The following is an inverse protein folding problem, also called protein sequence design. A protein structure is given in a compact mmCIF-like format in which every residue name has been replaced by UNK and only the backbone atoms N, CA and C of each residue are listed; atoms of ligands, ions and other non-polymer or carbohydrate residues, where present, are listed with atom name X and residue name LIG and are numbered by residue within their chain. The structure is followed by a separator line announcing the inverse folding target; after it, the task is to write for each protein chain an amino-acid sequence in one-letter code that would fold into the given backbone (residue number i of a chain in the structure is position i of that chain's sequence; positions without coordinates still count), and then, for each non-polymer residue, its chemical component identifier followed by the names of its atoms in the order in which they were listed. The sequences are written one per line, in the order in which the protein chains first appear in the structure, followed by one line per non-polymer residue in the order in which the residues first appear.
data_IF_198327154153
#
_entry.id   IF_198327154153
#
_cell.length_a   1.000
_cell.length_b   1.000
_cell.length_c   1.000
_cell.angle_alpha   90.00
_cell.angle_beta   90.00
_cell.angle_gamma   90.00
#
_symmetry.space_group_name_H-M   'P 1'
#
loop_
_entity.id
_entity.type
_entity.pdbx_description
1 polymer ?
#
# COMPACT_ATOMS: atom_id res chain seq x y z
N UNK A 1 -6.46 -23.18 -10.40
CA UNK A 1 -7.10 -22.42 -9.67
C UNK A 1 -6.83 -21.65 -8.34
N UNK A 2 -5.26 -21.53 -7.81
CA UNK A 2 -5.17 -20.66 -7.12
C UNK A 2 -4.17 -19.65 -7.43
N UNK A 3 -3.04 -20.82 -8.25
CA UNK A 3 -2.09 -19.74 -8.81
C UNK A 3 -2.40 -18.74 -9.92
N UNK A 4 -3.55 -19.21 -10.53
CA UNK A 4 -4.40 -18.32 -11.88
C UNK A 4 -4.40 -17.33 -11.04
N UNK A 5 -5.38 -16.95 -10.11
CA UNK A 5 -5.58 -15.74 -9.31
C UNK A 5 -4.43 -14.70 -9.18
N UNK A 6 -3.12 -15.73 -8.77
CA UNK A 6 -1.76 -15.01 -8.35
C UNK A 6 -1.76 -14.26 -9.58
N UNK A 7 -1.13 -14.72 -10.62
CA UNK A 7 -0.78 -14.67 -12.18
C UNK A 7 -1.67 -13.19 -12.68
N UNK A 8 -2.96 -13.36 -12.73
CA UNK A 8 -3.53 -12.53 -13.26
C UNK A 8 -3.96 -11.04 -12.12
N UNK A 9 -3.60 -11.30 -10.69
CA UNK A 9 -3.24 -9.86 -9.95
C UNK A 9 -1.95 -9.34 -10.14
N UNK A 10 -0.64 -9.95 -10.58
CA UNK A 10 0.36 -9.72 -10.90
C UNK A 10 1.14 -8.99 -11.92
N UNK A 11 -0.11 -9.98 -12.89
CA UNK A 11 0.06 -9.07 -14.62
C UNK A 11 -0.99 -7.66 -14.31
N UNK A 12 -2.24 -8.00 -13.57
CA UNK A 12 -2.59 -6.38 -13.26
C UNK A 12 -2.11 -5.53 -12.39
N UNK A 13 -1.26 -5.68 -11.75
CA UNK A 13 -0.24 -4.90 -11.05
C UNK A 13 0.70 -4.51 -12.09
N UNK A 14 1.38 -5.04 -12.50
CA UNK A 14 2.93 -4.54 -13.57
C UNK A 14 1.74 -3.86 -14.54
N UNK A 15 0.70 -4.19 -15.05
CA UNK A 15 0.25 -3.46 -16.66
C UNK A 15 0.00 -1.89 -15.74
N UNK A 16 -0.07 -1.47 -14.60
CA UNK A 16 0.10 -0.18 -13.66
C UNK A 16 1.32 0.17 -13.25
N UNK A 17 2.16 -0.48 -13.84
CA UNK A 17 3.53 -0.07 -12.91
C UNK A 17 4.06 1.19 -13.63
N UNK A 18 4.45 2.34 -13.04
CA UNK A 18 4.79 3.43 -13.92
C UNK A 18 6.71 3.42 -13.41
N UNK A 19 7.14 4.06 -14.09
CA UNK A 19 8.47 4.34 -13.88
C UNK A 19 9.14 5.75 -13.73
N UNK A 20 9.32 6.07 -12.85
CA UNK A 20 10.57 7.59 -12.93
C UNK A 20 11.62 7.49 -13.76
N UNK A 21 11.83 9.14 -14.21
CA UNK A 21 12.90 9.28 -15.21
C UNK A 21 14.36 8.42 -14.87
N UNK A 22 14.33 8.31 -13.43
CA UNK A 22 15.87 7.79 -13.22
C UNK A 22 15.41 5.98 -12.58
N UNK A 23 14.59 5.43 -13.44
CA UNK A 23 13.93 3.97 -13.69
C UNK A 23 13.34 3.58 -12.21
N UNK A 24 13.34 3.93 -11.60
CA UNK A 24 12.50 3.93 -10.13
C UNK A 24 11.00 3.72 -10.32
N UNK A 25 10.26 2.12 -10.32
CA UNK A 25 9.14 1.40 -10.64
C UNK A 25 8.51 2.24 -9.33
N UNK A 26 7.17 2.45 -9.45
CA UNK A 26 6.18 2.84 -8.71
C UNK A 26 4.59 2.69 -8.74
N UNK A 27 3.32 2.57 -8.38
CA UNK A 27 2.27 2.74 -8.23
C UNK A 27 1.69 3.43 -7.81
N UNK A 28 0.48 4.48 -8.95
CA UNK A 28 -0.51 4.89 -8.25
C UNK A 28 -1.19 4.75 -7.10
N UNK A 29 -1.65 5.46 -6.06
CA UNK A 29 -2.52 4.80 -4.87
C UNK A 29 -3.63 4.79 -5.21
N UNK A 30 -4.26 5.57 -6.28
CA UNK A 30 -5.50 5.74 -6.68
C UNK A 30 -5.88 3.94 -7.63
N UNK A 31 -4.95 3.58 -8.73
CA UNK A 31 -5.09 2.32 -8.76
C UNK A 31 -4.64 1.25 -8.40
N UNK A 32 -3.94 1.16 -6.97
CA UNK A 32 -3.99 -0.37 -6.58
C UNK A 32 -5.05 -0.11 -5.48
N UNK A 33 -6.11 0.83 -5.09
CA UNK A 33 -7.12 0.88 -4.53
C UNK A 33 -8.06 0.08 -5.25
N UNK A 34 -8.21 0.66 -6.84
CA UNK A 34 -9.07 -0.17 -7.49
C UNK A 34 -9.10 -1.81 -7.71
N UNK A 35 -7.42 -1.88 -7.98
CA UNK A 35 -6.81 -3.50 -7.80
C UNK A 35 -6.92 -4.54 -7.19
N UNK A 36 -7.19 -4.01 -5.52
CA UNK A 36 -7.76 -4.34 -4.83
C UNK A 36 -8.88 -4.29 -4.20
N UNK A 37 -9.78 -3.47 -4.54
CA UNK A 37 -11.85 -4.14 -5.13
C UNK A 37 -11.57 -3.03 -3.63
N UNK A 38 -10.99 -2.29 -3.76
CA UNK A 38 -12.02 -1.25 -2.54
C UNK A 38 -12.76 0.04 -3.06
N UNK A 39 -14.17 0.18 -2.73
CA UNK A 39 -14.92 1.55 -3.38
C UNK A 39 -14.61 2.32 -3.01
N UNK A 40 -14.17 2.45 -1.65
CA UNK A 40 -14.29 3.46 -0.58
C UNK A 40 -12.73 3.96 -0.62
N UNK A 41 -12.35 5.16 -0.76
CA UNK A 41 -10.48 5.50 -1.01
C UNK A 41 -10.61 5.26 0.61
N UNK A 42 -11.50 5.95 2.05
CA UNK A 42 -11.22 5.63 3.42
C UNK A 42 -10.94 4.26 4.05
N UNK A 43 -11.57 3.64 3.06
CA UNK A 43 -11.55 1.74 3.27
C UNK A 43 -9.72 1.13 3.49
N UNK A 44 -9.32 1.73 2.03
CA UNK A 44 -8.18 1.52 1.47
C UNK A 44 -7.30 2.17 2.10
N UNK A 45 -7.39 3.79 1.97
CA UNK A 45 -6.64 4.52 3.10
C UNK A 45 -6.18 3.53 4.69
N UNK A 46 -7.47 3.13 5.28
CA UNK A 46 -7.24 2.34 6.46
C UNK A 46 -6.13 1.53 6.07
N UNK A 47 -6.29 0.44 5.06
CA UNK A 47 -5.56 -0.71 5.06
C UNK A 47 -4.01 -0.50 4.53
N UNK A 48 -3.92 0.72 4.21
CA UNK A 48 -2.44 0.85 3.46
C UNK A 48 -1.89 1.61 4.61
N UNK A 49 -2.57 2.53 5.64
CA UNK A 49 -1.88 3.52 7.00
C UNK A 49 -1.76 2.81 8.37
N UNK A 50 -2.14 1.49 8.01
CA UNK A 50 -1.82 0.46 9.41
C UNK A 50 -0.72 0.20 9.96
N UNK A 51 0.28 1.20 9.53
CA UNK A 51 1.76 0.70 9.98
C UNK A 51 2.67 2.14 10.25
N UNK A 52 1.90 3.14 10.40
CA UNK A 52 2.35 4.37 11.07
C UNK A 52 1.62 4.37 12.87
N UNK A 53 2.11 3.67 13.19
CA UNK A 53 2.21 3.44 14.69
C UNK A 53 4.04 4.27 14.97
N UNK A 54 4.08 5.66 15.10
CA UNK A 54 5.31 5.65 16.09
C UNK A 54 5.56 4.61 16.94
N UNK A 55 6.74 4.21 17.32
CA UNK A 55 7.55 3.19 18.12
C UNK A 55 6.86 4.79 19.45
N UNK A 56 5.59 4.21 20.19
CA UNK A 56 5.40 5.05 21.54
C UNK A 56 6.90 4.46 22.14
N UNK A 57 8.01 5.76 22.12
CA UNK A 57 9.14 5.68 22.32
C UNK A 57 8.90 5.93 24.35
N UNK A 58 9.21 5.16 24.99
CA UNK A 58 8.91 4.97 26.60
C UNK A 58 9.78 5.60 27.03
N UNK A 59 9.38 7.24 26.69
CA UNK A 59 10.49 8.33 27.71
C UNK A 59 9.56 9.07 28.65
N UNK A 60 8.67 8.28 29.08
CA UNK A 60 8.56 8.96 31.02
C UNK A 60 9.96 9.44 31.63
N UNK A 61 10.44 10.59 30.79
CA UNK A 61 11.05 10.88 31.88
C UNK A 61 10.31 12.27 33.05
N UNK A 62 10.76 11.68 34.06
CA UNK A 62 10.90 12.61 35.23
C UNK A 62 9.56 13.51 35.35
N UNK A 63 8.85 13.80 36.56
CA UNK A 63 8.96 14.64 38.12
C UNK A 63 7.88 13.77 38.98
N UNK A 64 8.79 13.42 39.69
CA UNK A 64 8.74 13.82 41.21
C UNK A 64 9.75 13.50 41.71
#
# INVERSE_FOLDING_TARGET
MKNELVYTLTESFESHAQQTENGVEYWLARDVQHLLGYSEWRNFLSAITKQKQPAKSLNKMSET
#
